data_IF_238908304152
#
_entry.id   IF_238908304152
#
_cell.length_a   1.000
_cell.length_b   1.000
_cell.length_c   1.000
_cell.angle_alpha   90.00
_cell.angle_beta   90.00
_cell.angle_gamma   90.00
#
_symmetry.space_group_name_H-M   'P 1'
#
loop_
_entity.id
_entity.type
_entity.pdbx_description
1 polymer ?
#
# COMPACT_ATOMS: atom_id res chain seq x y z
N UNK A 1 -15.76 4.00 -3.89
CA UNK A 1 -14.54 3.37 -3.18
C UNK A 1 -14.78 2.12 -3.13
N UNK A 2 -15.22 1.04 -2.54
CA UNK A 2 -15.46 0.19 -2.13
C UNK A 2 -15.53 -0.81 -3.71
N UNK A 3 -16.58 -0.52 -4.52
CA UNK A 3 -16.95 -1.14 -5.81
C UNK A 3 -15.42 -0.93 -6.83
N UNK A 4 -14.76 -0.56 -6.60
CA UNK A 4 -13.50 0.51 -7.67
C UNK A 4 -12.72 -0.87 -6.82
N UNK A 5 -12.56 -0.83 -5.53
CA UNK A 5 -11.90 -2.16 -5.25
C UNK A 5 -11.93 -3.09 -5.42
N UNK A 6 -13.12 -3.71 -5.64
CA UNK A 6 -13.46 -4.88 -6.02
C UNK A 6 -13.68 -5.55 -7.05
N UNK A 7 -13.78 -4.24 -8.27
CA UNK A 7 -13.15 -4.42 -9.56
C UNK A 7 -12.23 -4.77 -9.88
N UNK A 8 -11.27 -4.14 -8.90
CA UNK A 8 -9.77 -4.45 -9.36
C UNK A 8 -9.30 -6.03 -8.52
N UNK A 9 -9.96 -6.09 -7.47
CA UNK A 9 -9.43 -7.56 -7.00
C UNK A 9 -10.22 -8.99 -8.05
N UNK A 10 -11.87 -8.90 -8.68
CA UNK A 10 -12.34 -9.71 -9.26
C UNK A 10 -11.56 -10.54 -10.10
N UNK A 11 -10.88 -9.86 -10.95
CA UNK A 11 -10.14 -10.88 -12.09
C UNK A 11 -8.87 -11.52 -11.10
N UNK A 12 -8.24 -11.31 -9.70
CA UNK A 12 -7.66 -12.05 -9.21
C UNK A 12 -6.33 -11.51 -9.84
N UNK A 13 -5.81 -10.45 -10.07
CA UNK A 13 -4.57 -9.72 -10.33
C UNK A 13 -3.35 -10.00 -9.62
N UNK A 14 -2.19 -10.50 -10.39
CA UNK A 14 -1.11 -10.99 -9.96
C UNK A 14 -0.06 -9.59 -9.22
N UNK A 15 -0.57 -8.49 -9.70
CA UNK A 15 -0.57 -6.89 -9.31
C UNK A 15 -1.44 -6.29 -8.95
N UNK A 16 -1.14 -5.65 -7.70
CA UNK A 16 -2.10 -4.16 -7.15
C UNK A 16 -1.42 -3.10 -6.97
N UNK A 17 -1.33 -2.21 -7.83
CA UNK A 17 -0.78 -0.72 -7.97
C UNK A 17 -2.31 0.37 -7.23
N UNK A 18 -1.43 0.85 -6.13
CA UNK A 18 -2.76 1.64 -5.25
C UNK A 18 -2.02 2.84 -5.03
N UNK A 19 -2.46 3.47 -6.11
CA UNK A 19 -2.39 5.54 -5.62
C UNK A 19 -2.67 6.23 -4.71
N UNK A 20 -2.20 6.85 -3.93
CA UNK A 20 -2.78 7.23 -2.79
C UNK A 20 -4.04 6.76 -2.09
N UNK A 21 -4.09 4.96 -1.85
CA UNK A 21 -5.16 4.77 -1.46
C UNK A 21 -6.03 5.14 -0.51
N UNK A 22 -5.22 5.86 0.35
CA UNK A 22 -5.96 6.49 1.90
C UNK A 22 -6.55 7.83 1.72
N UNK A 23 -6.10 8.65 0.14
CA UNK A 23 -6.06 9.92 0.04
C UNK A 23 -7.85 9.94 0.45
N UNK A 24 -8.26 11.13 1.63
CA UNK A 24 -9.98 11.73 1.78
C UNK A 24 -10.21 10.88 1.96
N UNK A 25 -9.85 9.93 2.82
CA UNK A 25 -10.68 8.66 4.39
C UNK A 25 -10.24 8.62 5.40
N UNK A 26 -11.08 8.28 6.48
CA UNK A 26 -10.43 8.57 7.77
C UNK A 26 -9.93 7.31 8.01
N UNK A 27 -9.12 7.62 9.27
CA UNK A 27 -7.98 6.68 9.98
C UNK A 27 -8.65 5.29 10.04
N UNK A 28 -9.69 4.73 9.82
CA UNK A 28 -10.16 3.94 10.54
C UNK A 28 -10.71 3.00 9.05
N UNK A 29 -11.10 3.58 8.17
CA UNK A 29 -10.87 2.88 6.93
C UNK A 29 -9.58 3.24 5.89
N UNK A 30 -8.39 3.95 6.27
CA UNK A 30 -7.43 3.48 5.58
C UNK A 30 -6.60 2.13 6.18
N UNK A 31 -6.72 1.81 7.97
CA UNK A 31 -6.50 1.13 8.54
C UNK A 31 -6.89 -0.35 8.11
N UNK A 32 -8.26 -0.64 7.61
CA UNK A 32 -9.23 -1.52 7.18
C UNK A 32 -8.69 -1.93 5.32
N UNK A 33 -8.02 -0.75 5.02
CA UNK A 33 -7.59 -1.02 3.60
C UNK A 33 -6.51 -1.49 3.40
N UNK A 34 -5.51 -1.05 3.97
CA UNK A 34 -4.13 -1.27 4.52
C UNK A 34 -4.33 -2.74 4.86
N UNK A 35 -4.94 -3.25 5.83
CA UNK A 35 -5.41 -4.47 6.22
C UNK A 35 -5.52 -5.73 5.47
N UNK A 36 -6.40 -5.38 3.79
CA UNK A 36 -6.79 -5.91 3.26
C UNK A 36 -5.10 -6.25 2.29
N UNK A 37 -4.95 -5.26 1.55
CA UNK A 37 -4.17 -5.05 1.18
C UNK A 37 -2.65 -6.05 1.45
N UNK A 38 -2.51 -6.42 2.64
CA UNK A 38 -1.71 -6.91 3.35
C UNK A 38 -2.13 -8.65 3.01
N UNK A 39 -3.51 -9.07 3.81
CA UNK A 39 -3.90 -9.99 3.30
C UNK A 39 -3.49 -10.60 1.57
N UNK A 40 -4.28 -10.04 0.88
CA UNK A 40 -3.53 -10.21 -0.44
C UNK A 40 -2.05 -10.49 -0.89
N UNK A 41 -1.31 -9.70 -0.40
CA UNK A 41 0.22 -10.04 -0.27
C UNK A 41 0.44 -11.16 0.57
N UNK A 42 -0.15 -11.58 1.13
CA UNK A 42 -0.14 -13.03 1.90
C UNK A 42 -0.45 -14.09 1.23
N UNK A 43 -1.54 -13.90 0.22
CA UNK A 43 -2.29 -14.79 -0.83
C UNK A 43 -1.18 -15.03 -1.71
N UNK A 44 -0.25 -14.46 -2.13
CA UNK A 44 0.79 -14.00 -3.53
C UNK A 44 0.90 -13.75 -3.69
N UNK A 45 -0.18 -12.22 -3.56
CA UNK A 45 -0.18 -11.48 -4.72
C UNK A 45 1.11 -10.02 -4.40
N UNK A 46 1.72 -9.25 -5.68
CA UNK A 46 2.38 -8.39 -5.78
C UNK A 46 1.38 -7.03 -5.15
N UNK A 47 2.09 -6.27 -4.21
CA UNK A 47 1.39 -5.45 -4.23
C UNK A 47 2.23 -3.82 -4.11
N UNK A 48 2.26 -2.71 -4.94
CA UNK A 48 2.71 -1.34 -4.59
C UNK A 48 1.83 -0.05 -4.25
N UNK A 49 2.51 0.27 -3.51
CA UNK A 49 1.32 1.62 -2.80
C UNK A 49 2.19 2.63 -2.80
N UNK A 50 1.87 3.40 -3.56
CA UNK A 50 2.53 4.99 -4.02
C UNK A 50 1.59 5.93 -2.79
N UNK A 51 2.36 6.37 -1.65
CA UNK A 51 1.98 7.14 -0.87
C UNK A 51 3.02 8.43 0.10
N UNK A 52 2.46 9.47 0.26
CA UNK A 52 3.46 10.29 1.09
C UNK A 52 2.82 10.13 2.26
N UNK A 53 1.66 9.36 2.98
CA UNK A 53 1.73 9.25 4.07
C UNK A 53 2.84 8.08 4.82
N UNK A 54 3.66 8.92 6.39
CA UNK A 54 4.84 8.38 6.91
C UNK A 54 3.65 7.42 7.48
N UNK A 55 2.78 7.51 8.34
CA UNK A 55 1.93 6.78 9.30
C UNK A 55 1.59 5.08 8.29
N UNK A 56 0.82 5.46 7.37
CA UNK A 56 0.69 3.95 6.86
C UNK A 56 1.62 3.78 6.08
N UNK A 57 2.96 3.94 6.15
CA UNK A 57 4.59 3.33 5.69
C UNK A 57 4.17 2.29 7.01
N UNK A 58 4.83 3.12 8.41
CA UNK A 58 4.68 2.65 9.61
C UNK A 58 3.96 1.75 9.72
N UNK A 59 3.20 1.56 9.71
CA UNK A 59 1.46 0.34 9.91
C UNK A 59 2.43 -0.72 8.96
N UNK A 60 2.23 -0.35 7.57
CA UNK A 60 2.36 -1.59 6.71
C UNK A 60 3.66 -2.49 7.24
N UNK A 61 5.31 -1.81 7.55
CA UNK A 61 6.27 -2.47 8.16
C UNK A 61 5.96 -3.08 9.17
N UNK A 62 4.97 -2.76 9.66
CA UNK A 62 4.82 -3.52 11.18
C UNK A 62 4.47 -4.77 10.76
N UNK A 63 3.01 -5.21 9.97
CA UNK A 63 2.37 -6.41 9.92
C UNK A 63 3.33 -7.64 8.53
N UNK A 64 4.20 -6.56 7.76
CA UNK A 64 4.73 -7.15 6.83
C UNK A 64 5.93 -6.72 6.40
N UNK A 65 6.70 -7.47 5.85
CA UNK A 65 8.31 -7.31 5.30
C UNK A 65 8.00 -6.25 3.96
N UNK A 66 8.06 -4.93 4.01
CA UNK A 66 7.52 -3.97 3.09
C UNK A 66 9.43 -3.38 2.79
N UNK A 67 9.80 -3.42 1.03
CA UNK A 67 10.61 -2.60 0.50
C UNK A 67 10.15 -0.92 0.77
N UNK A 68 10.92 -0.14 1.04
CA UNK A 68 10.45 1.65 1.14
C UNK A 68 11.19 2.00 0.08
N UNK A 69 10.42 2.88 -1.24
CA UNK A 69 11.51 3.54 -1.48
C UNK A 69 11.16 5.01 -1.72
N UNK A 70 11.96 5.76 -1.83
CA UNK A 70 11.31 7.48 -1.78
C UNK A 70 12.02 7.94 -3.40
N UNK A 71 11.01 8.94 -3.34
CA UNK A 71 11.07 9.47 -4.94
C UNK A 71 11.45 11.06 -4.09
N UNK A 72 12.53 11.74 -4.82
CA UNK A 72 13.21 12.96 -4.57
C UNK A 72 14.09 13.37 -5.45
N UNK A 73 14.10 14.49 -5.97
CA UNK A 73 14.63 14.57 -7.57
C UNK A 73 14.27 14.18 -8.31
N UNK A 74 13.50 13.88 -8.52
CA UNK A 74 12.89 12.81 -9.61
C UNK A 74 13.75 11.58 -9.72
N UNK A 75 14.68 11.19 -8.72
CA UNK A 75 15.12 9.79 -8.86
C UNK A 75 13.99 8.92 -7.17
N UNK A 76 14.29 7.80 -8.11
CA UNK A 76 13.90 6.64 -6.87
C UNK A 76 15.55 5.96 -6.11
N UNK A 77 15.23 6.23 -4.68
CA UNK A 77 16.00 5.81 -3.92
C UNK A 77 15.82 4.83 -2.92
N UNK A 78 16.45 3.75 -2.53
CA UNK A 78 16.05 2.94 -1.43
C UNK A 78 16.06 3.87 -0.44
N UNK A 79 14.37 3.62 0.44
CA UNK A 79 14.27 4.51 1.91
C UNK A 79 15.27 3.85 2.99
N UNK A 80 15.99 4.02 3.59
CA UNK A 80 16.79 3.61 4.81
C UNK A 80 16.01 2.85 6.14
N UNK A 81 16.46 2.12 6.80
CA UNK A 81 16.15 1.60 7.70
C UNK A 81 15.16 2.51 8.85
N UNK A 82 15.45 4.14 8.96
CA UNK A 82 14.99 4.94 9.93
C UNK A 82 13.81 5.57 9.57
N UNK A 83 12.80 4.56 8.36
CA UNK A 83 11.77 5.11 8.09
C UNK A 83 10.38 4.67 9.36
#
# INVERSE_FOLDING_TARGET
QRAALARALIMSPDVILADEPTGNVDWEMSTRLLTLLVELNRMGKTILIATHDLNLIRQAKSQVSARVLRIRDKKLQLAGSDL
#
